data_IF_436934881919
#
_entry.id   IF_436934881919
#
_cell.length_a   1.000
_cell.length_b   1.000
_cell.length_c   1.000
_cell.angle_alpha   90.00
_cell.angle_beta   90.00
_cell.angle_gamma   90.00
#
_symmetry.space_group_name_H-M   'P 1'
#
loop_
_entity.id
_entity.type
_entity.pdbx_description
1 polymer ?
#
# COMPACT_ATOMS: atom_id res chain seq x y z
N UNK A 1 -3.19 -21.50 4.39
CA UNK A 1 -4.21 -20.46 4.03
C UNK A 1 -3.68 -18.80 3.58
N UNK A 2 -3.30 -19.08 2.02
CA UNK A 2 -3.35 -17.05 2.02
C UNK A 2 -4.59 -16.69 1.99
N UNK A 3 -4.74 -15.72 3.02
CA UNK A 3 -5.99 -15.03 2.83
C UNK A 3 -6.44 -13.58 2.18
N UNK A 4 -7.13 -13.31 1.39
CA UNK A 4 -7.33 -11.93 0.76
C UNK A 4 -6.57 -11.08 1.95
N UNK A 5 -5.57 -10.33 0.75
CA UNK A 5 -5.29 -9.20 2.03
C UNK A 5 -5.35 -8.00 1.15
N UNK A 6 -5.44 -6.21 1.70
CA UNK A 6 -4.86 -4.78 0.83
C UNK A 6 -4.07 -4.27 1.74
N UNK A 7 -3.42 -3.57 0.69
CA UNK A 7 -2.26 -2.91 1.18
C UNK A 7 -3.14 -1.30 1.41
N UNK A 8 -2.18 -0.31 1.72
CA UNK A 8 -2.95 0.90 2.00
C UNK A 8 -2.18 1.80 3.08
N UNK A 9 -1.94 3.08 2.66
CA UNK A 9 -1.00 3.91 3.52
C UNK A 9 -2.07 4.66 4.59
N UNK A 10 -0.99 5.03 5.95
CA UNK A 10 -1.30 5.15 7.09
C UNK A 10 -1.65 6.55 7.00
N UNK A 11 -1.50 7.82 6.38
CA UNK A 11 -1.53 8.97 6.23
C UNK A 11 -1.76 9.90 4.82
N UNK A 12 -2.93 10.46 3.95
CA UNK A 12 -3.47 9.78 4.24
C UNK A 12 -3.78 8.42 4.00
N UNK A 13 -4.84 7.86 4.49
CA UNK A 13 -5.67 6.57 3.92
C UNK A 13 -6.29 6.32 2.79
N UNK A 14 -4.84 5.58 2.12
CA UNK A 14 -5.53 5.17 0.31
C UNK A 14 -5.26 3.79 0.16
N UNK A 15 -5.53 3.28 -0.67
CA UNK A 15 -5.33 1.64 -0.95
C UNK A 15 -4.40 1.63 -2.55
N UNK A 16 -3.53 1.14 -2.01
CA UNK A 16 -2.23 0.50 -3.01
C UNK A 16 -3.16 -0.24 -4.12
N UNK A 17 -3.69 0.24 -4.97
CA UNK A 17 -3.98 -1.05 -6.05
C UNK A 17 -3.08 -1.39 -7.25
N UNK A 18 -2.24 -0.23 -7.66
CA UNK A 18 -1.47 -0.88 -8.60
C UNK A 18 -0.16 -1.21 -8.55
N UNK A 19 0.20 -2.57 -8.48
CA UNK A 19 1.20 -3.19 -8.29
C UNK A 19 2.12 -2.98 -9.12
N UNK A 20 2.16 -2.94 -10.02
CA UNK A 20 3.39 -2.15 -11.10
C UNK A 20 3.77 -0.81 -10.69
N UNK A 21 2.87 0.08 -10.07
CA UNK A 21 3.94 1.00 -9.72
C UNK A 21 5.30 0.56 -8.74
N UNK A 22 6.13 1.98 -9.29
CA UNK A 22 7.17 2.14 -8.21
C UNK A 22 7.39 2.89 -7.22
N UNK A 23 8.09 3.07 -5.64
CA UNK A 23 7.98 3.43 -4.71
C UNK A 23 7.83 4.83 -4.58
N UNK A 24 8.43 5.36 -5.89
CA UNK A 24 8.74 6.94 -5.61
C UNK A 24 7.23 6.94 -6.53
N UNK A 25 6.80 6.97 -8.07
CA UNK A 25 5.74 6.97 -8.10
C UNK A 25 4.28 7.02 -7.80
N UNK A 26 3.78 6.06 -6.73
CA UNK A 26 2.96 6.04 -5.51
C UNK A 26 3.20 6.78 -4.51
N UNK A 27 4.53 7.56 -4.34
CA UNK A 27 4.37 8.32 -3.29
C UNK A 27 5.20 7.20 -1.87
N UNK A 28 5.63 6.70 -1.78
CA UNK A 28 5.87 5.51 -0.77
C UNK A 28 6.72 5.72 0.47
N UNK A 29 7.87 6.98 -0.23
CA UNK A 29 9.51 7.11 0.01
C UNK A 29 8.99 7.68 1.80
N UNK A 30 9.87 6.61 2.10
CA UNK A 30 9.55 7.06 3.86
C UNK A 30 7.78 6.82 4.64
N UNK A 31 7.11 5.99 3.53
CA UNK A 31 5.98 6.39 4.04
C UNK A 31 5.43 5.24 4.89
N UNK A 32 4.39 5.06 5.48
CA UNK A 32 3.55 3.66 6.61
C UNK A 32 3.14 2.78 5.79
N UNK A 33 3.41 1.91 5.68
CA UNK A 33 1.98 0.94 4.85
C UNK A 33 1.28 -0.32 5.33
N UNK A 34 0.10 -0.28 5.27
CA UNK A 34 -0.60 -1.12 6.31
C UNK A 34 -1.10 -2.25 5.71
N UNK A 35 -1.36 -3.64 6.05
CA UNK A 35 -1.77 -4.38 5.53
C UNK A 35 -2.85 -4.79 6.12
N UNK A 36 -3.84 -5.08 5.57
CA UNK A 36 -5.51 -5.45 6.00
C UNK A 36 -5.66 -6.79 5.72
N UNK A 37 -6.21 -7.49 6.72
CA UNK A 37 -6.68 -8.71 6.68
C UNK A 37 -8.37 -8.73 6.01
#
# INVERSE_FOLDING_TARGET
MTGAYELMTAFPSQPLADNSQTIEAAGLRNSVVIQKQ
#
